data_IF_693108657604
#
_entry.id   IF_693108657604
#
_cell.length_a   1.000
_cell.length_b   1.000
_cell.length_c   1.000
_cell.angle_alpha   90.00
_cell.angle_beta   90.00
_cell.angle_gamma   90.00
#
_symmetry.space_group_name_H-M   'P 1'
#
loop_
_entity.id
_entity.type
_entity.pdbx_description
1 polymer ?
#
# COMPACT_ATOMS: atom_id res chain seq x y z
N UNK A 1 1.82 -22.25 7.83
CA UNK A 1 1.88 -22.60 6.52
C UNK A 1 3.63 -22.20 6.42
N UNK A 2 4.11 -21.47 6.78
CA UNK A 2 6.23 -21.46 7.14
C UNK A 2 6.46 -22.58 7.83
N UNK A 3 6.18 -22.72 8.85
CA UNK A 3 6.61 -24.06 9.87
C UNK A 3 6.58 -25.18 8.60
N UNK A 4 5.35 -25.86 7.92
CA UNK A 4 5.28 -26.95 7.05
C UNK A 4 5.94 -26.54 6.05
N UNK A 5 5.88 -25.85 5.59
CA UNK A 5 7.03 -25.60 4.24
C UNK A 5 8.36 -26.06 4.78
N UNK A 6 9.07 -25.00 5.16
CA UNK A 6 10.47 -25.11 5.84
C UNK A 6 10.78 -26.38 6.29
N UNK A 7 9.94 -27.31 6.86
CA UNK A 7 10.24 -28.66 7.80
C UNK A 7 10.38 -27.92 8.66
N UNK A 8 10.23 -26.72 9.54
CA UNK A 8 10.59 -26.34 10.93
C UNK A 8 10.09 -27.05 11.73
N UNK A 9 10.65 -27.60 12.97
CA UNK A 9 10.09 -27.70 14.50
C UNK A 9 9.91 -26.27 15.25
N UNK A 10 8.85 -25.61 15.46
CA UNK A 10 8.61 -24.15 16.53
C UNK A 10 8.50 -24.90 17.75
N UNK A 11 9.82 -23.86 18.28
CA UNK A 11 9.62 -23.97 19.71
C UNK A 11 9.10 -22.81 20.36
N UNK A 12 8.30 -22.85 21.64
CA UNK A 12 8.12 -21.72 22.07
C UNK A 12 8.46 -21.99 23.92
N UNK A 13 8.82 -20.74 24.11
CA UNK A 13 9.38 -20.42 25.59
C UNK A 13 8.33 -20.65 26.40
N UNK A 14 8.40 -21.22 27.51
CA UNK A 14 8.00 -22.07 28.43
C UNK A 14 7.41 -20.36 29.34
N UNK A 15 6.32 -20.57 29.31
CA UNK A 15 5.50 -19.48 30.22
C UNK A 15 6.18 -19.16 31.72
N UNK A 16 6.61 -17.90 32.11
CA UNK A 16 7.57 -17.59 33.07
C UNK A 16 9.31 -17.22 32.67
N UNK A 17 9.44 -18.16 31.98
CA UNK A 17 11.40 -18.35 31.60
C UNK A 17 11.29 -17.51 30.52
N UNK A 18 11.86 -16.13 31.60
CA UNK A 18 12.58 -14.66 30.38
C UNK A 18 13.57 -15.13 30.38
N UNK A 19 14.54 -16.20 30.80
CA UNK A 19 15.85 -16.22 30.50
C UNK A 19 16.01 -16.42 29.45
N UNK A 20 15.09 -17.47 28.73
CA UNK A 20 15.34 -17.71 27.23
C UNK A 20 16.10 -17.23 26.84
N UNK A 21 15.15 -15.83 26.28
CA UNK A 21 15.44 -14.96 25.35
C UNK A 21 16.89 -13.73 25.59
N UNK A 22 17.70 -14.42 26.63
CA UNK A 22 18.46 -12.94 27.50
C UNK A 22 19.48 -13.29 26.38
N UNK A 23 19.59 -14.28 25.44
CA UNK A 23 20.94 -13.94 24.19
C UNK A 23 20.62 -12.96 23.01
N UNK A 24 19.08 -13.20 23.07
CA UNK A 24 18.43 -11.91 21.99
C UNK A 24 18.68 -10.43 22.21
N UNK A 25 18.17 -10.67 23.67
CA UNK A 25 17.89 -8.77 24.07
C UNK A 25 19.73 -8.59 24.80
N UNK A 26 20.57 -9.53 25.29
CA UNK A 26 22.01 -8.84 25.36
C UNK A 26 22.51 -8.51 24.07
N UNK A 27 22.38 -9.40 22.91
CA UNK A 27 22.86 -9.18 21.03
C UNK A 27 22.33 -7.58 20.86
N UNK A 28 21.17 -7.43 21.18
CA UNK A 28 20.42 -6.10 20.96
C UNK A 28 20.89 -5.10 21.58
N UNK A 29 21.58 -5.44 23.22
CA UNK A 29 22.11 -4.06 23.86
C UNK A 29 23.13 -3.74 23.62
N UNK A 30 24.31 -4.44 22.79
CA UNK A 30 25.33 -4.83 22.25
C UNK A 30 25.33 -3.78 20.66
N UNK A 31 24.85 -4.32 19.74
CA UNK A 31 24.14 -3.53 18.61
C UNK A 31 24.21 -2.05 19.12
N UNK A 32 23.05 -1.98 19.61
CA UNK A 32 22.36 -0.38 20.06
C UNK A 32 24.11 0.39 20.33
N UNK A 33 24.58 -0.23 21.67
CA UNK A 33 25.28 0.40 21.93
C UNK A 33 26.78 0.82 21.07
N UNK A 34 27.13 -0.16 19.99
CA UNK A 34 27.81 0.15 18.78
C UNK A 34 27.58 1.09 17.87
N UNK A 35 26.22 0.97 17.54
CA UNK A 35 25.55 2.03 16.64
C UNK A 35 25.94 3.36 16.95
N UNK A 36 25.45 3.83 18.49
CA UNK A 36 25.27 5.00 19.45
C UNK A 36 27.04 5.04 19.41
N UNK A 37 27.96 4.46 19.92
CA UNK A 37 29.22 4.78 19.27
C UNK A 37 29.78 5.01 18.28
N UNK A 38 29.53 4.56 17.02
CA UNK A 38 29.56 5.09 15.61
C UNK A 38 28.79 6.67 15.39
N UNK A 39 27.73 6.61 15.92
CA UNK A 39 26.93 8.06 15.53
C UNK A 39 27.91 8.92 16.52
N UNK A 40 28.65 8.74 17.38
CA UNK A 40 29.34 9.61 18.12
C UNK A 40 30.94 9.78 17.01
N UNK A 41 31.61 8.82 16.58
CA UNK A 41 32.42 8.95 16.20
C UNK A 41 32.36 9.84 14.65
N UNK A 42 31.22 9.50 13.91
CA UNK A 42 30.05 10.54 12.94
C UNK A 42 30.68 11.87 13.37
N UNK A 43 30.20 12.74 14.57
CA UNK A 43 29.91 13.75 15.04
C UNK A 43 28.53 14.12 14.95
N UNK A 44 27.77 13.68 13.84
CA UNK A 44 26.30 14.03 13.86
C UNK A 44 25.17 12.74 13.96
N UNK A 45 24.04 13.25 14.52
CA UNK A 45 23.36 12.57 14.29
C UNK A 45 21.89 13.03 13.03
N UNK A 46 22.33 13.79 12.39
CA UNK A 46 21.40 14.00 11.12
C UNK A 46 22.25 13.44 10.32
N UNK A 47 21.04 12.79 9.32
CA UNK A 47 21.10 12.39 7.88
C UNK A 47 20.55 12.81 6.73
N UNK A 48 20.96 13.28 5.48
CA UNK A 48 20.21 13.89 4.46
C UNK A 48 18.66 13.03 4.13
N UNK A 49 18.87 11.79 4.06
CA UNK A 49 17.87 11.46 3.39
C UNK A 49 17.34 9.69 4.50
N UNK A 50 16.54 9.09 4.71
CA UNK A 50 16.04 7.86 5.14
C UNK A 50 17.01 6.71 4.60
N UNK A 51 17.27 7.12 3.18
CA UNK A 51 18.50 6.21 2.86
C UNK A 51 19.68 5.99 3.49
N UNK A 52 19.67 7.26 3.33
CA UNK A 52 21.32 7.76 4.02
C UNK A 52 21.44 6.87 5.35
N UNK A 53 20.41 6.96 6.30
CA UNK A 53 20.49 6.49 7.43
C UNK A 53 20.11 5.01 7.43
N UNK A 54 19.78 4.37 6.72
CA UNK A 54 19.56 2.81 6.58
C UNK A 54 20.90 2.31 5.84
N UNK A 55 21.50 2.82 4.80
CA UNK A 55 22.60 2.21 4.52
C UNK A 55 23.74 2.43 5.77
N UNK A 56 23.61 3.53 6.38
CA UNK A 56 24.96 3.88 7.65
C UNK A 56 24.45 2.90 8.65
N UNK A 57 22.59 2.05 8.90
CA UNK A 57 22.62 1.39 9.61
C UNK A 57 23.46 -0.11 9.12
N UNK A 58 22.67 -0.28 7.99
CA UNK A 58 23.28 -1.72 7.32
C UNK A 58 25.02 -1.57 7.00
N UNK A 59 25.59 -0.93 7.16
CA UNK A 59 27.19 -0.88 6.90
C UNK A 59 27.81 -1.33 8.68
N UNK A 60 26.59 -0.56 9.92
CA UNK A 60 26.93 -1.16 11.29
C UNK A 60 26.78 -2.96 11.54
N UNK A 61 25.97 -3.12 10.72
CA UNK A 61 25.42 -4.55 10.61
C UNK A 61 26.38 -5.33 10.17
N UNK A 62 26.48 -5.01 9.40
CA UNK A 62 27.31 -6.05 8.27
C UNK A 62 28.97 -5.90 9.10
N UNK A 63 29.73 -4.70 9.58
CA UNK A 63 30.99 -4.83 10.16
C UNK A 63 30.47 -5.98 11.65
N UNK A 64 29.28 -5.51 12.12
CA UNK A 64 28.92 -6.51 13.28
C UNK A 64 28.93 -7.59 13.24
N UNK A 65 28.51 -8.32 11.95
CA UNK A 65 28.52 -9.71 11.28
C UNK A 65 29.93 -10.34 10.80
N UNK A 66 30.77 -9.57 10.24
CA UNK A 66 31.62 -10.01 9.88
C UNK A 66 32.75 -10.91 10.37
N UNK A 67 33.01 -11.07 11.28
CA UNK A 67 33.68 -11.92 12.27
C UNK A 67 32.60 -13.23 12.62
N UNK A 68 31.51 -13.66 12.59
CA UNK A 68 30.38 -14.21 12.47
C UNK A 68 30.02 -15.14 11.59
N UNK A 69 30.80 -14.89 10.15
CA UNK A 69 30.80 -15.20 8.81
C UNK A 69 31.28 -16.77 8.95
N UNK A 70 32.41 -17.25 9.04
CA UNK A 70 33.45 -18.84 9.32
C UNK A 70 32.06 -19.54 10.11
N UNK A 71 31.95 -19.21 11.31
CA UNK A 71 31.18 -19.88 12.09
C UNK A 71 29.74 -19.89 11.06
N UNK A 72 29.32 -19.15 10.48
CA UNK A 72 27.46 -19.31 9.71
C UNK A 72 27.99 -20.09 8.99
N UNK A 73 29.10 -19.88 8.18
CA UNK A 73 28.89 -21.12 7.15
C UNK A 73 29.49 -22.31 7.27
N UNK A 74 29.76 -22.44 8.44
CA UNK A 74 30.29 -23.91 9.44
C UNK A 74 28.18 -24.54 9.49
N UNK A 75 27.52 -24.08 9.89
CA UNK A 75 25.98 -24.03 10.61
C UNK A 75 25.60 -24.12 9.19
N UNK A 76 25.80 -23.31 8.13
CA UNK A 76 24.90 -23.10 6.66
C UNK A 76 25.15 -24.56 6.15
N UNK A 77 26.66 -25.23 6.42
CA UNK A 77 27.38 -26.51 5.59
C UNK A 77 25.75 -27.57 6.35
N UNK A 78 25.72 -27.84 7.40
CA UNK A 78 25.16 -28.93 8.10
C UNK A 78 23.47 -28.55 7.60
N UNK A 79 22.98 -27.25 7.73
CA UNK A 79 21.53 -27.37 7.79
C UNK A 79 20.95 -27.95 6.45
N UNK A 80 19.68 -28.24 6.37
CA UNK A 80 18.93 -28.50 5.60
C UNK A 80 19.02 -27.86 3.94
N UNK A 81 18.79 -28.66 3.21
CA UNK A 81 19.00 -27.31 1.89
C UNK A 81 17.57 -27.09 1.88
N UNK A 82 17.26 -25.58 1.10
CA UNK A 82 16.14 -24.96 1.17
C UNK A 82 14.72 -25.69 0.25
N UNK A 83 13.90 -25.89 0.27
CA UNK A 83 12.88 -26.20 -0.56
C UNK A 83 13.19 -25.41 -1.92
N UNK A 84 12.84 -25.93 -3.00
CA UNK A 84 12.94 -25.33 -4.50
C UNK A 84 12.22 -24.42 -4.43
N UNK A 85 11.22 -24.05 -4.31
CA UNK A 85 9.49 -23.54 -4.19
C UNK A 85 9.31 -22.42 -2.82
N UNK A 86 9.81 -21.29 -3.54
CA UNK A 86 9.78 -20.19 -2.20
C UNK A 86 8.13 -19.47 -1.78
N UNK A 87 8.00 -19.86 -0.52
CA UNK A 87 6.79 -19.32 0.11
C UNK A 87 6.09 -17.89 -1.13
N UNK A 88 4.77 -18.37 -1.56
CA UNK A 88 4.64 -17.15 -1.91
C UNK A 88 4.81 -15.56 -0.70
N UNK A 89 4.97 -14.48 -1.40
CA UNK A 89 5.30 -13.48 -1.20
C UNK A 89 3.62 -12.96 -0.63
N UNK A 90 2.62 -13.45 -0.95
CA UNK A 90 1.18 -12.44 -1.13
C UNK A 90 0.26 -13.59 -0.49
N UNK A 91 -0.71 -12.91 -0.20
CA UNK A 91 -2.26 -13.91 0.21
C UNK A 91 -3.16 -13.75 -1.31
N UNK A 92 -3.66 -14.89 -1.61
CA UNK A 92 -4.69 -14.50 -2.68
C UNK A 92 -6.18 -14.54 -1.77
N UNK A 93 -7.30 -13.81 -2.36
CA UNK A 93 -8.30 -13.40 -1.68
C UNK A 93 -8.97 -13.48 -3.26
N UNK A 94 -10.48 -13.82 -3.44
CA UNK A 94 -11.09 -13.74 -4.51
C UNK A 94 -12.56 -12.99 -3.66
N UNK A 95 -12.65 -11.33 -4.33
CA UNK A 95 -13.15 -10.46 -3.65
C UNK A 95 -14.17 -9.95 -4.69
N UNK A 96 -15.73 -9.91 -4.08
CA UNK A 96 -16.51 -9.37 -5.22
C UNK A 96 -16.64 -8.10 -5.21
N UNK A 97 -16.31 -7.31 -6.48
CA UNK A 97 -16.95 -5.73 -6.66
C UNK A 97 -18.13 -5.57 -6.48
N UNK A 98 -17.90 -4.67 -5.75
CA UNK A 98 -19.54 -3.63 -5.16
C UNK A 98 -19.73 -2.88 -6.73
N UNK A 99 -21.45 -2.58 -6.74
CA UNK A 99 -21.87 -1.91 -8.20
C UNK A 99 -21.60 -0.57 -7.95
N UNK A 100 -20.32 0.21 -6.80
CA UNK A 100 -19.89 1.54 -7.10
C UNK A 100 -17.84 1.14 -7.31
N UNK A 101 -17.72 -0.11 -8.08
CA UNK A 101 -16.51 -0.42 -8.70
C UNK A 101 -14.93 -0.46 -7.55
N UNK A 102 -15.98 -0.91 -6.16
CA UNK A 102 -14.91 -0.84 -5.40
C UNK A 102 -14.74 -2.50 -4.73
N UNK A 103 -13.54 -2.60 -3.95
CA UNK A 103 -13.27 -3.58 -3.86
C UNK A 103 -12.97 -3.76 -1.94
N UNK A 104 -13.10 -4.48 -0.82
CA UNK A 104 -13.01 -4.49 -0.04
C UNK A 104 -11.85 -5.46 0.40
N UNK A 105 -10.46 -4.98 0.62
CA UNK A 105 -9.62 -5.76 1.41
C UNK A 105 -8.64 -5.41 2.43
N UNK A 106 -8.88 -6.19 3.17
CA UNK A 106 -8.17 -6.07 4.72
C UNK A 106 -8.91 -5.01 5.55
N UNK A 107 -10.31 -4.61 5.61
CA UNK A 107 -11.12 -3.53 5.95
C UNK A 107 -10.61 -2.31 5.45
N UNK A 108 -9.76 -2.04 4.20
CA UNK A 108 -9.80 -1.12 3.50
C UNK A 108 -10.86 -0.79 1.93
N UNK A 109 -11.27 -0.07 1.58
CA UNK A 109 -11.94 0.23 0.14
C UNK A 109 -10.73 0.65 -1.02
N UNK A 110 -10.69 -0.23 -2.06
CA UNK A 110 -9.94 0.62 -3.15
C UNK A 110 -10.85 0.36 -4.54
N UNK A 111 -10.54 1.24 -5.50
CA UNK A 111 -11.54 1.47 -6.36
C UNK A 111 -10.95 0.42 -7.46
N UNK A 112 -11.81 -0.07 -8.34
CA UNK A 112 -11.25 -0.97 -9.39
C UNK A 112 -12.01 -0.45 -10.72
N UNK A 113 -12.05 -0.68 -12.02
CA UNK A 113 -12.26 0.05 -13.26
C UNK A 113 -13.67 -0.61 -13.41
N UNK A 114 -14.55 0.45 -13.23
CA UNK A 114 -16.15 0.16 -14.02
C UNK A 114 -16.33 -0.78 -14.53
N UNK A 115 -15.77 -1.91 -15.42
CA UNK A 115 -16.40 -2.69 -16.12
C UNK A 115 -15.99 -3.87 -15.29
N UNK A 116 -15.44 -3.81 -14.01
CA UNK A 116 -15.56 -5.22 -13.20
C UNK A 116 -16.60 -4.72 -12.25
N UNK A 117 -17.43 -3.93 -12.28
CA UNK A 117 -18.91 -3.83 -11.40
C UNK A 117 -19.47 -4.65 -11.30
N UNK A 118 -19.58 -5.66 -10.02
CA UNK A 118 -20.26 -7.06 -9.90
C UNK A 118 -19.58 -7.99 -10.04
N UNK A 119 -18.51 -8.02 -10.84
CA UNK A 119 -17.77 -9.38 -11.25
C UNK A 119 -16.88 -9.72 -10.20
N UNK A 120 -16.58 -10.71 -9.74
CA UNK A 120 -15.43 -11.69 -8.58
C UNK A 120 -14.10 -11.44 -8.95
N UNK A 121 -13.21 -10.67 -8.12
CA UNK A 121 -11.75 -10.29 -8.87
C UNK A 121 -10.89 -11.27 -7.78
N UNK A 122 -9.89 -11.94 -8.48
CA UNK A 122 -8.77 -11.99 -7.13
C UNK A 122 -7.48 -11.31 -7.39
N UNK A 123 -7.65 -11.02 -5.66
CA UNK A 123 -6.78 -10.09 -5.38
C UNK A 123 -5.47 -10.48 -4.93
N UNK A 124 -4.38 -10.37 -4.94
CA UNK A 124 -3.07 -10.51 -4.18
C UNK A 124 -2.32 -9.38 -3.57
N UNK A 125 -2.38 -9.99 -2.01
CA UNK A 125 -2.52 -9.31 -0.76
C UNK A 125 -0.31 -9.77 -0.76
N UNK A 126 0.18 -8.22 -1.27
CA UNK A 126 1.30 -7.98 -0.53
C UNK A 126 1.46 -7.37 0.65
N UNK A 127 2.94 -7.03 1.49
CA UNK A 127 3.07 -5.99 2.47
C UNK A 127 2.48 -4.89 2.34
N UNK A 128 3.45 -4.12 0.85
CA UNK A 128 3.13 -2.88 0.29
C UNK A 128 2.22 -2.04 -1.00
N UNK A 129 1.32 -3.62 -1.06
CA UNK A 129 0.49 -3.26 -2.20
C UNK A 129 -0.26 -4.38 -2.52
N UNK A 130 -1.43 -4.43 -3.57
CA UNK A 130 -2.57 -5.09 -3.89
C UNK A 130 -2.27 -5.31 -5.63
N UNK A 131 -2.52 -6.55 -6.02
CA UNK A 131 -2.95 -6.36 -7.35
C UNK A 131 -4.37 -7.42 -7.87
N UNK A 132 -4.53 -6.35 -8.67
CA UNK A 132 -6.21 -7.38 -8.82
C UNK A 132 -5.87 -8.04 -10.21
N UNK A 133 -6.52 -9.20 -10.46
CA UNK A 133 -6.72 -9.89 -11.57
C UNK A 133 -7.96 -10.05 -11.53
N UNK A 134 -8.52 -10.89 -13.22
CA UNK A 134 -9.79 -10.92 -13.74
C UNK A 134 -9.74 -11.89 -14.64
N UNK A 135 -10.27 -12.80 -14.64
CA UNK A 135 -9.96 -13.96 -16.19
C UNK A 135 -8.93 -14.68 -16.23
N UNK A 136 -7.55 -14.07 -15.31
CA UNK A 136 -6.34 -14.53 -15.10
C UNK A 136 -5.44 -13.19 -15.68
N UNK A 137 -6.36 -12.21 -15.85
CA UNK A 137 -4.81 -11.12 -16.69
C UNK A 137 -5.15 -9.80 -15.77
N UNK A 138 -3.82 -9.24 -15.47
CA UNK A 138 -3.59 -8.24 -14.49
C UNK A 138 -4.44 -7.48 -14.80
N UNK A 139 -5.55 -6.33 -13.89
CA UNK A 139 -6.02 -5.10 -13.83
C UNK A 139 -5.82 -4.27 -13.52
N UNK A 140 -4.82 -4.19 -12.48
CA UNK A 140 -4.37 -2.98 -11.53
C UNK A 140 -3.55 -3.54 -10.10
N UNK A 141 -2.91 -2.52 -10.37
CA UNK A 141 -1.42 -2.40 -9.06
C UNK A 141 -1.77 -1.34 -8.37
N UNK A 142 -2.41 -1.37 -6.92
CA UNK A 142 -2.43 -0.14 -6.05
C UNK A 142 -1.90 -0.35 -4.82
N UNK A 143 -0.89 0.71 -4.00
CA UNK A 143 -0.43 0.36 -2.99
C UNK A 143 -1.14 0.32 -1.84
N UNK A 144 -1.34 -0.32 -0.95
CA UNK A 144 -1.65 -1.47 0.12
C UNK A 144 -2.07 0.13 1.12
N UNK A 145 -2.83 0.44 2.18
CA UNK A 145 -3.20 1.05 3.04
C UNK A 145 -3.11 0.56 3.99
N UNK A 146 -2.02 1.09 4.76
CA UNK A 146 -2.14 0.60 6.68
C UNK A 146 -3.42 0.56 7.48
N UNK A 147 -3.23 0.20 8.44
CA UNK A 147 -4.73 0.42 9.20
C UNK A 147 -5.95 -0.40 8.38
N UNK A 148 -6.96 0.33 9.20
CA UNK A 148 -8.45 -0.11 8.79
C UNK A 148 -9.42 1.12 8.74
N UNK A 149 -10.02 1.15 8.00
CA UNK A 149 -11.17 1.83 7.49
C UNK A 149 -11.01 3.13 6.06
N UNK A 150 -9.65 3.00 5.87
CA UNK A 150 -9.55 3.49 4.73
C UNK A 150 -9.80 3.29 3.77
N UNK A 151 -9.68 4.08 2.75
CA UNK A 151 -9.83 4.03 1.51
C UNK A 151 -9.03 4.77 0.04
N UNK A 152 -9.14 4.37 -0.94
CA UNK A 152 -7.92 5.10 -2.03
C UNK A 152 -8.79 4.58 -2.93
N UNK A 153 -9.31 5.78 -4.16
CA UNK A 153 -10.66 6.07 -5.01
C UNK A 153 -9.79 6.46 -5.93
N UNK A 154 -9.84 5.86 -7.01
CA UNK A 154 -9.48 6.97 -8.42
C UNK A 154 -10.20 6.97 -9.22
N UNK A 155 -10.83 8.45 -9.52
CA UNK A 155 -12.16 8.51 -9.72
C UNK A 155 -12.04 8.23 -11.31
N UNK A 156 -11.15 8.23 -12.27
CA UNK A 156 -10.79 7.49 -13.50
C UNK A 156 -11.27 5.76 -13.37
N UNK A 157 -11.75 5.78 -12.45
CA UNK A 157 -12.45 3.88 -12.51
C UNK A 157 -13.65 4.27 -11.86
N UNK A 158 -13.88 5.27 -12.10
CA UNK A 158 -15.72 5.84 -11.19
C UNK A 158 -16.22 6.37 -12.18
N UNK A 159 -15.65 7.03 -12.81
CA UNK A 159 -16.32 8.13 -14.11
C UNK A 159 -17.33 8.00 -15.33
N UNK A 160 -16.54 6.76 -15.70
CA UNK A 160 -17.70 6.10 -16.62
C UNK A 160 -18.67 5.62 -16.12
N UNK A 161 -19.49 5.15 -15.15
CA UNK A 161 -20.47 4.61 -14.72
C UNK A 161 -20.78 6.03 -14.19
N UNK A 162 -20.48 6.69 -13.55
CA UNK A 162 -21.34 8.36 -13.47
C UNK A 162 -21.92 8.81 -14.39
N UNK A 163 -20.97 8.83 -16.04
CA UNK A 163 -21.32 9.42 -16.96
C UNK A 163 -23.21 8.99 -17.38
N UNK A 164 -23.36 7.60 -17.27
CA UNK A 164 -24.51 6.93 -17.29
C UNK A 164 -25.38 7.52 -16.29
N UNK A 165 -25.01 7.71 -15.07
CA UNK A 165 -26.08 7.69 -14.18
C UNK A 165 -25.47 8.95 -12.95
N UNK A 166 -25.32 10.09 -13.62
CA UNK A 166 -25.07 11.29 -12.95
C UNK A 166 -25.24 11.74 -11.91
N UNK A 167 -26.97 11.73 -11.56
CA UNK A 167 -27.48 11.53 -10.00
C UNK A 167 -26.68 10.94 -9.23
N UNK A 168 -25.96 9.78 -9.47
CA UNK A 168 -25.58 8.77 -8.50
C UNK A 168 -24.64 9.52 -7.60
N UNK A 169 -23.68 10.97 -8.30
CA UNK A 169 -22.55 11.66 -7.87
C UNK A 169 -22.71 11.92 -6.39
N UNK A 170 -24.05 12.22 -6.11
CA UNK A 170 -24.25 12.85 -4.68
C UNK A 170 -24.32 11.78 -3.81
N UNK A 171 -24.62 10.84 -4.03
CA UNK A 171 -24.72 9.80 -2.83
C UNK A 171 -23.65 8.69 -3.12
N UNK A 172 -22.76 8.92 -4.10
CA UNK A 172 -21.05 8.32 -4.34
C UNK A 172 -20.76 8.33 -2.57
N UNK A 173 -20.38 7.26 -2.03
CA UNK A 173 -19.75 7.09 -0.31
C UNK A 173 -19.17 8.00 -0.15
N UNK A 174 -18.02 7.95 -1.50
CA UNK A 174 -16.48 8.60 -1.44
C UNK A 174 -16.12 9.36 -2.32
N UNK A 175 -17.55 10.37 -2.33
CA UNK A 175 -17.89 11.47 -3.57
C UNK A 175 -16.53 12.60 -3.45
N UNK A 176 -15.89 12.51 -1.54
CA UNK A 176 -14.70 13.90 -2.01
C UNK A 176 -13.46 12.96 -2.37
N UNK A 177 -13.57 12.01 -2.64
CA UNK A 177 -12.35 11.82 -3.71
C UNK A 177 -12.49 11.46 -5.18
N UNK A 178 -13.82 12.39 -5.77
CA UNK A 178 -13.70 12.44 -6.78
C UNK A 178 -13.35 14.12 -7.34
N UNK A 179 -12.65 14.64 -6.17
CA UNK A 179 -12.13 15.96 -6.27
C UNK A 179 -10.71 15.84 -6.71
N UNK A 180 -9.97 15.68 -8.03
CA UNK A 180 -8.53 15.69 -8.11
C UNK A 180 -7.84 16.53 -7.65
N UNK A 181 -8.50 18.18 -7.73
CA UNK A 181 -7.58 19.13 -7.39
C UNK A 181 -8.40 19.83 -6.58
N UNK A 182 -8.34 20.75 -5.83
CA UNK A 182 -8.51 22.03 -5.57
C UNK A 182 -9.43 22.92 -5.92
N UNK A 183 -9.04 23.09 -7.76
CA UNK A 183 -10.00 23.38 -8.94
C UNK A 183 -11.24 23.19 -8.99
N UNK A 184 -11.07 21.59 -8.89
CA UNK A 184 -12.35 20.56 -9.30
C UNK A 184 -13.06 21.26 -8.19
N UNK A 185 -12.66 20.91 -7.13
CA UNK A 185 -13.79 21.55 -5.67
C UNK A 185 -14.62 22.34 -5.94
N UNK A 186 -13.70 23.94 -6.14
CA UNK A 186 -14.19 25.17 -6.30
C UNK A 186 -15.02 25.09 -7.32
N UNK A 187 -14.62 24.36 -8.60
CA UNK A 187 -15.50 24.77 -9.96
C UNK A 187 -16.81 23.82 -9.45
N UNK A 188 -16.96 22.87 -8.35
CA UNK A 188 -18.24 21.83 -8.04
C UNK A 188 -19.05 22.91 -7.03
N UNK A 189 -18.22 23.52 -6.67
CA UNK A 189 -18.95 24.49 -5.25
C UNK A 189 -19.51 25.77 -5.72
N UNK A 190 -19.02 26.44 -7.13
CA UNK A 190 -19.39 27.24 -8.00
C UNK A 190 -20.58 26.99 -8.86
N UNK A 191 -20.91 25.45 -9.26
CA UNK A 191 -22.32 25.33 -9.96
C UNK A 191 -22.69 25.49 -8.69
N UNK A 192 -23.14 24.68 -7.92
CA UNK A 192 -23.54 24.07 -6.70
C UNK A 192 -24.49 25.88 -6.35
N UNK A 193 -24.16 26.60 -5.72
CA UNK A 193 -24.60 28.27 -5.78
C UNK A 193 -24.72 28.69 -7.02
N UNK A 194 -24.55 28.42 -8.41
CA UNK A 194 -25.28 28.98 -9.08
C UNK A 194 -26.56 28.03 -10.05
N UNK A 195 -26.64 26.75 -9.78
CA UNK A 195 -28.18 26.12 -9.99
C UNK A 195 -28.29 24.69 -8.78
N UNK A 196 -29.54 24.40 -9.45
CA UNK A 196 -29.67 23.31 -8.94
C UNK A 196 -29.01 22.31 -8.74
N UNK A 197 -28.87 21.42 -7.42
CA UNK A 197 -27.87 20.19 -7.30
C UNK A 197 -27.39 19.43 -7.99
N UNK A 198 -28.76 19.22 -8.75
CA UNK A 198 -28.97 17.78 -9.38
C UNK A 198 -28.19 18.02 -11.00
N UNK A 199 -28.33 19.42 -11.13
CA UNK A 199 -27.89 20.05 -12.67
C UNK A 199 -26.12 20.63 -12.49
N UNK A 200 -25.87 20.58 -11.39
CA UNK A 200 -24.49 21.09 -10.31
C UNK A 200 -23.43 20.05 -10.82
N UNK A 201 -24.46 18.69 -10.74
CA UNK A 201 -24.11 17.35 -10.21
C UNK A 201 -23.46 16.89 -11.76
N UNK A 202 -24.56 17.02 -12.32
CA UNK A 202 -24.52 16.28 -14.27
C UNK A 202 -23.35 17.08 -14.55
N UNK A 203 -23.09 18.34 -14.55
CA UNK A 203 -21.96 19.05 -15.21
C UNK A 203 -20.78 19.06 -14.42
N UNK A 204 -20.61 19.00 -13.73
CA UNK A 204 -19.57 18.13 -12.78
C UNK A 204 -18.97 16.99 -12.90
N UNK A 205 -19.98 15.80 -13.52
CA UNK A 205 -19.46 14.55 -14.21
C UNK A 205 -18.81 14.89 -15.33
N UNK A 206 -19.94 15.52 -16.01
CA UNK A 206 -18.99 16.07 -17.67
C UNK A 206 -17.44 16.49 -17.47
N UNK A 207 -17.00 17.88 -16.46
CA UNK A 207 -16.07 18.14 -16.57
C UNK A 207 -14.78 16.98 -15.86
N UNK A 208 -15.26 15.93 -15.34
CA UNK A 208 -14.75 15.02 -14.97
C UNK A 208 -13.91 14.05 -16.05
N UNK A 209 -15.43 13.93 -16.76
CA UNK A 209 -15.17 12.76 -17.66
C UNK A 209 -14.29 14.02 -18.98
N UNK A 210 -14.38 14.87 -19.09
CA UNK A 210 -13.37 15.70 -20.21
C UNK A 210 -11.81 15.43 -19.42
N UNK A 211 -11.52 15.21 -17.77
CA UNK A 211 -10.11 15.49 -17.52
C UNK A 211 -9.60 13.86 -17.28
N UNK A 212 -10.50 12.88 -17.10
CA UNK A 212 -10.34 11.71 -17.65
C UNK A 212 -10.40 11.25 -19.00
N UNK A 213 -10.82 11.74 -20.40
CA UNK A 213 -10.88 11.25 -21.48
C UNK A 213 -9.67 12.14 -22.02
N UNK A 214 -9.16 13.22 -21.24
CA UNK A 214 -7.54 14.35 -21.69
C UNK A 214 -6.57 14.29 -21.09
N UNK A 215 -5.92 15.25 -21.02
CA UNK A 215 -5.22 15.66 -20.01
C UNK A 215 -5.64 16.46 -18.72
N UNK A 216 -5.63 15.98 -17.77
CA UNK A 216 -6.17 16.20 -16.30
C UNK A 216 -5.45 17.63 -15.45
N UNK A 217 -3.99 18.00 -16.11
CA UNK A 217 -3.46 19.25 -15.92
C UNK A 217 -4.50 20.26 -16.80
N UNK A 218 -4.79 19.75 -17.92
CA UNK A 218 -5.02 21.10 -18.97
C UNK A 218 -6.50 21.62 -18.56
N UNK A 219 -7.06 20.59 -17.67
CA UNK A 219 -8.69 21.28 -17.72
C UNK A 219 -8.78 21.49 -16.21
N UNK A 220 -7.83 21.06 -14.87
CA UNK A 220 -7.50 21.93 -13.79
C UNK A 220 -6.29 23.20 -14.22
N UNK A 221 -5.64 23.55 -14.96
CA UNK A 221 -5.68 24.88 -15.45
C UNK A 221 -6.94 25.73 -15.77
N UNK A 222 -7.34 25.29 -17.08
CA UNK A 222 -8.75 25.89 -17.17
C UNK A 222 -9.52 26.40 -15.97
N UNK A 223 -9.97 25.30 -15.20
CA UNK A 223 -10.62 25.90 -13.95
C UNK A 223 -10.02 26.62 -12.88
N UNK A 224 -8.74 26.74 -12.81
CA UNK A 224 -7.78 27.79 -11.91
C UNK A 224 -8.22 28.98 -12.64
N UNK A 225 -8.33 29.58 -13.95
CA UNK A 225 -8.47 30.72 -14.45
C UNK A 225 -10.13 31.07 -14.76
N UNK A 226 -10.95 30.70 -14.42
CA UNK A 226 -11.97 31.09 -13.84
C UNK A 226 -12.63 31.37 -12.58
#
# INVERSE_FOLDING_TARGET
ALVRHYGMVPRTIEVGEKEQNGDVEALNGVLKRRLEQQLLLRGSREFATVTAYEGWVQSGLEAANRPRAPRLADELAVMRPLPAARLPEFVEQDVRVTAWSTIRVQHNAYSVPARLAREVVRVRIFDERLEVFFGGAPQLTVARLAGRNGHRINYRHIIWSLVRTPGAFERYRYRDDLFPSRAFRQAYDALRDAQAVQKADVEYVRILHLAASTMETDVDQALERL
#
